data_IF_583041425362
#
_entry.id   IF_583041425362
#
_cell.length_a   1.000
_cell.length_b   1.000
_cell.length_c   1.000
_cell.angle_alpha   90.00
_cell.angle_beta   90.00
_cell.angle_gamma   90.00
#
_symmetry.space_group_name_H-M   'P 1'
#
loop_
_entity.id
_entity.type
_entity.pdbx_description
1 polymer ?
#
# COMPACT_ATOMS: atom_id res chain seq x y z
N UNK A 1 -15.99 -4.48 22.60
CA UNK A 1 -15.33 -3.34 22.84
C UNK A 1 -15.20 -2.02 21.28
N UNK A 2 -16.02 -1.26 21.41
CA UNK A 2 -15.80 -0.21 20.49
C UNK A 2 -14.71 0.94 20.48
N UNK A 3 -13.38 0.80 19.46
CA UNK A 3 -12.97 1.28 19.56
C UNK A 3 -12.66 2.92 19.72
N UNK A 4 -13.47 3.95 20.88
CA UNK A 4 -13.08 5.39 20.66
C UNK A 4 -12.37 6.23 19.82
N UNK A 5 -12.85 6.54 18.54
CA UNK A 5 -12.15 7.57 17.88
C UNK A 5 -11.24 7.28 16.44
N UNK A 6 -11.76 6.45 16.31
CA UNK A 6 -10.82 6.12 14.35
C UNK A 6 -11.70 7.30 13.56
N UNK A 7 -10.38 8.59 13.47
CA UNK A 7 -10.54 9.56 12.92
C UNK A 7 -10.89 9.41 11.31
N UNK A 8 -12.00 10.03 10.57
CA UNK A 8 -11.98 9.18 8.91
C UNK A 8 -11.30 10.24 8.35
N UNK A 9 -10.53 9.88 6.85
CA UNK A 9 -9.95 10.85 5.77
C UNK A 9 -10.56 12.06 5.75
N UNK A 10 -9.98 13.24 5.87
CA UNK A 10 -10.75 14.49 5.25
C UNK A 10 -10.35 14.32 4.27
N UNK A 11 -9.58 13.69 3.45
CA UNK A 11 -8.80 14.30 2.07
C UNK A 11 -10.04 14.72 0.93
N UNK A 12 -10.42 15.64 0.62
CA UNK A 12 -11.54 15.98 -0.45
C UNK A 12 -11.58 14.43 -1.51
N UNK A 13 -12.65 14.27 -1.55
CA UNK A 13 -13.21 12.87 -2.71
C UNK A 13 -12.54 11.67 -1.92
N UNK A 14 -12.01 11.57 -0.59
CA UNK A 14 -11.77 10.34 -0.38
C UNK A 14 -11.49 10.07 0.94
N UNK A 15 -12.71 10.62 1.54
CA UNK A 15 -13.89 10.48 3.23
C UNK A 15 -13.90 9.02 3.69
N UNK A 16 -13.90 8.22 2.05
CA UNK A 16 -14.39 6.46 2.31
C UNK A 16 -12.97 5.72 1.98
N UNK A 17 -12.16 6.28 1.12
CA UNK A 17 -11.07 5.38 0.97
C UNK A 17 -9.85 5.25 1.74
N UNK A 18 -10.01 4.03 1.91
CA UNK A 18 -8.79 3.16 2.96
C UNK A 18 -7.68 3.30 2.50
N UNK A 19 -7.53 4.65 0.85
CA UNK A 19 -5.92 4.18 0.13
C UNK A 19 -5.60 5.89 0.22
N UNK A 20 -5.86 6.86 1.33
CA UNK A 20 -5.40 7.98 0.86
C UNK A 20 -3.95 8.52 1.47
N UNK A 21 -2.80 8.61 0.43
CA UNK A 21 -1.31 9.20 0.75
C UNK A 21 -1.26 9.96 2.16
N UNK A 22 -2.19 10.74 2.54
CA UNK A 22 -2.03 11.72 3.18
C UNK A 22 -2.58 11.08 4.61
N UNK A 23 -3.65 10.24 4.65
CA UNK A 23 -4.17 9.78 5.83
C UNK A 23 -3.71 8.28 6.43
N UNK A 24 -3.50 7.53 5.34
CA UNK A 24 -2.67 6.30 5.54
C UNK A 24 -1.18 6.18 6.35
N UNK A 25 -1.25 5.38 6.84
CA UNK A 25 0.54 4.78 7.67
C UNK A 25 0.92 3.58 7.12
N UNK A 26 0.55 2.94 6.68
CA UNK A 26 0.85 1.99 5.93
C UNK A 26 1.32 2.19 4.40
N UNK A 27 2.33 2.33 3.72
CA UNK A 27 2.56 2.14 2.18
C UNK A 27 3.16 0.79 2.07
N UNK A 28 2.43 -0.05 0.78
CA UNK A 28 3.49 -0.77 0.23
C UNK A 28 3.52 -0.69 -1.09
N UNK A 29 4.76 -1.02 -1.53
CA UNK A 29 5.32 -0.72 -2.86
C UNK A 29 5.38 -2.11 -3.52
N UNK A 30 4.82 -2.23 -4.86
CA UNK A 30 5.14 -3.48 -5.23
C UNK A 30 5.80 -3.52 -6.72
N UNK A 31 7.09 -4.38 -6.11
CA UNK A 31 7.99 -4.28 -7.26
C UNK A 31 7.52 -5.61 -7.98
N UNK A 32 7.41 -5.41 -9.54
CA UNK A 32 6.74 -6.38 -10.80
C UNK A 32 8.09 -7.03 -11.19
N UNK A 33 8.08 -8.60 -11.23
CA UNK A 33 8.56 -9.12 -12.55
C UNK A 33 8.76 -8.25 -13.96
N UNK A 34 10.04 -8.38 -14.32
CA UNK A 34 10.08 -8.25 -15.33
C UNK A 34 9.09 -8.48 -16.34
N UNK A 35 8.45 -7.60 -17.67
CA UNK A 35 8.09 -7.89 -18.58
C UNK A 35 6.08 -7.43 -17.88
N UNK A 36 5.86 -7.06 -16.73
CA UNK A 36 4.61 -6.50 -16.40
C UNK A 36 4.64 -5.00 -16.13
N UNK A 37 5.30 -4.06 -17.11
CA UNK A 37 5.47 -2.96 -17.31
C UNK A 37 4.09 -2.12 -17.83
N UNK A 38 2.82 -3.14 -18.30
CA UNK A 38 1.66 -2.71 -18.65
C UNK A 38 1.03 -2.59 -16.91
N UNK A 39 1.17 -2.99 -16.28
CA UNK A 39 0.74 -2.91 -14.57
C UNK A 39 1.30 -1.61 -13.98
N UNK A 40 2.53 -1.11 -14.77
CA UNK A 40 2.58 0.09 -13.76
C UNK A 40 1.98 1.53 -14.24
N UNK A 41 1.39 2.23 -13.46
CA UNK A 41 1.32 3.26 -13.78
C UNK A 41 2.04 4.52 -14.62
N UNK A 42 1.80 5.40 -15.52
CA UNK A 42 2.29 6.41 -16.19
C UNK A 42 1.67 7.66 -15.36
N UNK A 43 3.12 8.30 -15.15
CA UNK A 43 3.06 9.48 -14.71
C UNK A 43 3.11 10.44 -16.10
N UNK A 44 2.70 12.05 -15.37
CA UNK A 44 2.75 12.96 -16.33
C UNK A 44 3.94 13.20 -17.10
N UNK A 45 4.80 13.06 -16.28
CA UNK A 45 6.45 12.96 -17.26
C UNK A 45 6.59 11.52 -17.94
N UNK A 46 5.62 11.01 -18.74
CA UNK A 46 5.97 9.79 -19.17
C UNK A 46 6.53 9.04 -18.63
N UNK A 47 6.95 8.97 -17.47
CA UNK A 47 8.05 7.77 -16.48
C UNK A 47 6.83 6.86 -16.18
N UNK A 48 7.44 5.79 -16.14
CA UNK A 48 6.26 4.41 -15.56
C UNK A 48 7.01 4.18 -14.21
N UNK A 49 5.89 3.71 -13.52
CA UNK A 49 6.12 3.52 -11.94
C UNK A 49 5.12 2.02 -11.26
N UNK A 50 5.96 1.76 -10.27
CA UNK A 50 5.96 0.50 -9.97
C UNK A 50 4.54 1.17 -8.69
N UNK A 51 3.60 0.18 -8.66
CA UNK A 51 1.81 0.23 -8.49
C UNK A 51 2.89 0.75 -6.83
N UNK A 52 1.60 1.31 -5.78
CA UNK A 52 1.57 1.64 -4.79
C UNK A 52 0.33 1.68 -4.23
N UNK A 53 0.29 0.43 -2.69
CA UNK A 53 -0.91 0.37 -2.15
C UNK A 53 -0.87 1.04 -0.93
N UNK A 54 -1.97 1.86 0.18
CA UNK A 54 -1.80 2.62 1.10
C UNK A 54 -2.70 1.50 1.85
N UNK A 55 -2.46 1.70 3.35
CA UNK A 55 -3.62 0.97 4.55
C UNK A 55 -3.33 1.78 6.07
N UNK A 56 -4.02 1.83 6.52
CA UNK A 56 -4.44 1.83 7.96
C UNK A 56 -4.56 3.12 7.94
N UNK A 57 -5.30 3.82 8.74
CA UNK A 57 -5.23 5.40 8.97
C UNK A 57 -4.26 5.80 9.89
N UNK A 58 -3.48 7.25 9.96
CA UNK A 58 -2.72 7.24 10.95
C UNK A 58 -2.44 6.90 12.55
N UNK A 59 -3.80 7.38 12.70
CA UNK A 59 -4.42 6.91 13.73
C UNK A 59 -5.33 5.83 14.32
N UNK A 60 -5.18 5.11 13.81
CA UNK A 60 -5.51 3.84 13.81
C UNK A 60 -4.73 2.97 14.49
N UNK A 61 -4.57 1.98 15.75
CA UNK A 61 -3.77 1.93 16.55
C UNK A 61 -3.90 0.18 16.20
N UNK A 62 -3.81 -0.45 15.05
CA UNK A 62 -3.36 -1.44 15.01
C UNK A 62 -2.21 -1.73 14.33
N UNK A 63 -1.23 -2.89 14.79
CA UNK A 63 -0.07 -2.94 14.68
C UNK A 63 0.06 -3.01 12.70
N UNK A 64 1.06 -2.65 12.61
CA UNK A 64 1.52 -2.23 11.06
C UNK A 64 1.79 -3.75 10.49
N UNK A 65 2.51 -4.36 11.36
CA UNK A 65 3.08 -5.64 10.88
C UNK A 65 2.01 -6.85 10.04
N UNK A 66 1.02 -6.75 11.36
CA UNK A 66 -0.55 -7.73 11.54
C UNK A 66 -1.44 -6.85 9.73
N UNK A 67 -1.53 -5.93 9.31
CA UNK A 67 -1.83 -5.00 8.24
C UNK A 67 -1.58 -5.17 7.10
N UNK A 68 0.10 -5.72 7.69
CA UNK A 68 0.93 -5.35 5.97
C UNK A 68 0.68 -7.21 5.47
N UNK A 69 0.52 -8.07 6.49
CA UNK A 69 0.33 -9.54 6.20
C UNK A 69 -1.13 -9.47 5.74
N UNK A 70 -2.14 -8.99 5.97
CA UNK A 70 -3.42 -9.05 5.45
C UNK A 70 -3.27 -8.08 3.60
N UNK A 71 -2.52 -6.95 3.70
CA UNK A 71 -1.88 -7.10 2.53
C UNK A 71 -1.31 -7.77 1.44
N UNK A 72 -0.29 -8.32 1.95
CA UNK A 72 0.06 -9.60 1.35
C UNK A 72 -0.82 -10.67 0.99
N UNK A 73 -1.49 -10.94 1.72
CA UNK A 73 -2.79 -11.60 1.48
C UNK A 73 -3.78 -11.37 0.30
N UNK A 74 -4.36 -10.19 0.22
CA UNK A 74 -4.79 -9.34 -0.74
C UNK A 74 -3.87 -9.36 -2.14
N UNK A 75 -2.42 -9.08 -2.29
CA UNK A 75 -1.79 -9.33 -3.30
C UNK A 75 -1.88 -10.42 -4.14
N UNK A 76 -1.89 -11.55 -3.02
CA UNK A 76 -1.79 -13.25 -4.08
C UNK A 76 -2.83 -13.70 -4.14
N UNK A 77 -4.13 -12.70 -3.55
CA UNK A 77 -5.34 -13.34 -4.36
C UNK A 77 -5.76 -12.35 -5.55
N UNK A 78 -4.84 -11.21 -5.55
CA UNK A 78 -5.66 -10.04 -6.72
C UNK A 78 -5.17 -11.04 -7.81
N UNK A 79 -5.84 -10.92 -9.19
CA UNK A 79 -6.10 -11.81 -10.30
C UNK A 79 -4.92 -11.16 -11.16
N UNK A 80 -4.77 -9.65 -11.10
CA UNK A 80 -4.02 -9.11 -11.69
C UNK A 80 -2.31 -8.74 -11.60
N UNK A 81 -2.40 -9.34 -9.83
CA UNK A 81 -0.96 -9.18 -9.21
C UNK A 81 -0.34 -10.59 -8.71
N UNK A 82 -0.93 -11.38 -8.31
CA UNK A 82 -0.88 -12.70 -7.85
C UNK A 82 0.41 -13.59 -8.98
N UNK A 83 0.48 -13.06 -9.92
CA UNK A 83 1.77 -13.87 -10.63
C UNK A 83 3.29 -12.67 -11.20
N UNK A 84 2.43 -11.52 -10.90
CA UNK A 84 2.62 -10.89 -11.69
C UNK A 84 3.99 -9.72 -10.81
N UNK A 85 4.07 -9.87 -9.24
CA UNK A 85 4.86 -9.38 -8.48
C UNK A 85 5.98 -10.16 -8.03
N UNK A 86 7.47 -9.71 -7.72
CA UNK A 86 8.68 -10.41 -7.10
C UNK A 86 8.82 -9.68 -6.12
N UNK A 87 8.66 -8.83 -5.40
CA UNK A 87 9.12 -8.11 -3.92
C UNK A 87 7.55 -6.92 -3.84
N UNK A 88 7.48 -7.15 -2.26
CA UNK A 88 6.40 -6.33 -2.13
C UNK A 88 7.43 -5.68 -0.77
N UNK A 89 7.38 -4.35 -0.71
CA UNK A 89 8.24 -3.62 0.37
C UNK A 89 7.43 -2.46 0.72
N UNK A 90 7.31 -2.76 2.16
CA UNK A 90 6.55 -1.70 3.04
C UNK A 90 7.21 -0.86 4.04
N UNK A 91 6.56 0.29 3.74
CA UNK A 91 7.04 1.65 4.68
C UNK A 91 6.01 1.71 5.53
N UNK A 92 6.57 2.98 6.57
CA UNK A 92 6.06 3.61 7.36
C UNK A 92 5.60 4.97 6.34
N UNK A 93 4.50 5.39 6.19
CA UNK A 93 3.95 6.82 4.95
C UNK A 93 4.67 8.03 5.50
N UNK A 94 5.94 8.52 5.19
CA UNK A 94 6.55 9.70 5.68
C UNK A 94 8.06 9.33 5.84
N UNK A 95 8.10 7.99 5.94
CA UNK A 95 9.59 7.54 6.48
C UNK A 95 9.51 6.30 5.17
N UNK A 96 10.25 6.85 4.45
CA UNK A 96 10.54 6.05 2.83
C UNK A 96 12.01 5.20 2.57
N UNK A 97 12.82 5.95 3.62
CA UNK A 97 14.14 5.34 3.80
C UNK A 97 14.64 4.22 4.23
N UNK A 98 13.52 3.83 5.11
CA UNK A 98 13.28 2.18 5.74
C UNK A 98 12.18 1.20 5.80
N UNK A 99 12.44 0.17 4.75
CA UNK A 99 11.32 -0.36 4.84
C UNK A 99 11.22 -1.15 6.44
N UNK A 100 9.87 -1.59 6.60
CA UNK A 100 9.62 -2.41 8.21
C UNK A 100 9.09 -3.62 7.50
N UNK A 101 9.47 -4.60 6.45
CA UNK A 101 8.86 -5.07 5.82
C UNK A 101 9.29 -5.71 4.32
N UNK A 102 9.94 -6.46 4.46
CA UNK A 102 10.06 -7.03 2.58
C UNK A 102 9.52 -8.76 2.90
N UNK A 103 8.95 -8.66 1.55
CA UNK A 103 8.12 -9.91 1.21
C UNK A 103 8.41 -10.18 0.08
N UNK A 104 9.32 -11.53 -0.40
CA UNK A 104 9.39 -12.12 -1.88
C UNK A 104 8.59 -13.00 -2.30
N UNK A 105 7.84 -13.06 -3.53
CA UNK A 105 6.53 -13.83 -3.70
C UNK A 105 7.24 -14.68 -5.41
#
# INVERSE_FOLDING_TARGET
>A
MSVKGAKKCTCPGRSDKIFCPRCSDLRMLILLKNGNDNLKYRRPNGQLSNPVWYSRLKYNGRDAYKVADKMVESVKKDPKYAGAVQVLMFYINGNRHQHIKKVIL
#
